data_IF_912050369715
#
_entry.id   IF_912050369715
#
_cell.length_a   1.000
_cell.length_b   1.000
_cell.length_c   1.000
_cell.angle_alpha   90.00
_cell.angle_beta   90.00
_cell.angle_gamma   90.00
#
_symmetry.space_group_name_H-M   'P 1'
#
loop_
_entity.id
_entity.type
_entity.pdbx_description
1 polymer ?
#
# COMPACT_ATOMS: atom_id res chain seq x y z
N UNK A 1 -33.69 26.28 62.42
CA UNK A 1 -32.85 26.23 61.88
C UNK A 1 -32.10 24.81 61.56
N UNK A 2 -32.83 24.00 60.72
CA UNK A 2 -32.41 22.64 60.65
C UNK A 2 -30.81 22.19 60.79
N UNK A 3 -30.44 21.30 61.67
CA UNK A 3 -28.85 20.71 61.33
C UNK A 3 -29.36 19.81 59.72
N UNK A 4 -28.51 20.30 58.97
CA UNK A 4 -28.01 19.19 57.94
C UNK A 4 -27.10 18.34 58.31
N UNK A 5 -28.07 16.96 57.96
CA UNK A 5 -27.03 16.00 58.87
C UNK A 5 -25.87 15.51 58.34
N UNK A 6 -25.42 14.41 59.09
CA UNK A 6 -23.88 14.14 58.49
C UNK A 6 -23.46 13.64 57.17
N UNK A 7 -24.72 12.47 56.68
CA UNK A 7 -24.79 11.92 55.72
C UNK A 7 -25.10 12.74 54.31
N UNK A 8 -25.81 14.11 54.86
CA UNK A 8 -26.21 15.02 53.67
C UNK A 8 -25.21 16.17 53.37
N UNK A 9 -24.31 15.71 54.32
CA UNK A 9 -22.72 16.66 54.40
C UNK A 9 -21.91 16.05 53.38
N UNK A 10 -21.44 14.38 53.77
CA UNK A 10 -21.00 14.09 52.84
C UNK A 10 -21.64 13.15 51.38
N UNK A 11 -22.82 13.43 51.13
CA UNK A 11 -23.35 13.17 49.99
C UNK A 11 -23.02 14.75 49.03
N UNK A 12 -22.84 15.89 49.70
CA UNK A 12 -22.98 16.56 48.91
C UNK A 12 -21.34 17.37 48.66
N UNK A 13 -20.69 16.76 49.24
CA UNK A 13 -18.85 16.87 49.24
C UNK A 13 -18.44 15.78 47.92
N UNK A 14 -18.95 14.59 48.09
CA UNK A 14 -19.01 13.62 47.12
C UNK A 14 -19.50 14.37 45.57
N UNK A 15 -20.52 14.61 45.79
CA UNK A 15 -20.81 15.22 44.39
C UNK A 15 -19.93 16.57 43.53
N UNK A 16 -19.41 17.50 44.92
CA UNK A 16 -18.73 18.54 44.67
C UNK A 16 -17.45 17.74 43.89
N UNK A 17 -16.91 16.87 44.35
CA UNK A 17 -15.55 16.21 44.27
C UNK A 17 -16.10 15.66 42.88
N UNK A 18 -17.11 14.86 42.82
CA UNK A 18 -17.59 14.17 41.36
C UNK A 18 -17.19 14.93 40.42
N UNK A 19 -18.04 16.21 40.34
CA UNK A 19 -17.99 17.21 39.38
C UNK A 19 -16.82 18.07 39.20
N UNK A 20 -16.00 17.61 39.92
CA UNK A 20 -14.95 18.86 39.81
C UNK A 20 -13.79 17.92 39.03
N UNK A 21 -14.18 16.42 39.46
CA UNK A 21 -13.39 15.23 38.29
C UNK A 21 -13.79 15.64 37.24
N UNK A 22 -15.03 15.32 36.90
CA UNK A 22 -15.60 15.59 35.41
C UNK A 22 -15.27 16.95 34.74
N UNK A 23 -15.24 18.04 35.40
CA UNK A 23 -14.70 19.20 34.72
C UNK A 23 -13.11 18.88 34.66
N UNK A 24 -12.34 18.51 35.39
CA UNK A 24 -10.99 18.58 35.20
C UNK A 24 -10.85 17.80 33.74
N UNK A 25 -11.55 16.10 33.74
CA UNK A 25 -11.42 15.29 32.55
C UNK A 25 -11.84 16.12 31.12
N UNK A 26 -13.03 16.63 31.06
CA UNK A 26 -13.15 17.79 30.01
C UNK A 26 -12.25 18.94 29.76
N UNK A 27 -11.73 19.45 30.75
CA UNK A 27 -10.71 20.45 30.53
C UNK A 27 -9.31 19.57 29.69
N UNK A 28 -8.64 18.69 30.63
CA UNK A 28 -7.79 17.80 29.58
C UNK A 28 -7.94 17.04 28.55
N UNK A 29 -9.12 16.77 28.16
CA UNK A 29 -9.85 16.58 26.67
C UNK A 29 -10.05 17.72 25.84
N UNK A 30 -10.18 18.63 26.24
CA UNK A 30 -10.13 20.12 25.76
C UNK A 30 -9.05 20.98 25.07
N UNK A 31 -7.88 20.60 26.10
CA UNK A 31 -6.09 20.94 25.72
C UNK A 31 -5.66 20.13 24.81
N UNK A 32 -6.11 18.90 25.14
CA UNK A 32 -5.09 17.72 24.21
C UNK A 32 -5.87 18.20 22.48
N UNK A 33 -7.24 18.18 22.30
CA UNK A 33 -7.94 18.84 21.35
C UNK A 33 -7.04 19.87 20.65
N UNK A 34 -6.85 20.98 21.45
CA UNK A 34 -6.51 22.62 20.99
C UNK A 34 -5.29 22.23 20.36
N UNK A 35 -4.01 21.06 21.60
CA UNK A 35 -2.83 20.83 21.24
C UNK A 35 -2.76 20.35 19.42
N UNK A 36 -3.81 19.39 19.78
CA UNK A 36 -3.78 18.67 18.12
C UNK A 36 -3.84 19.32 17.39
N UNK A 37 -5.48 20.20 17.34
CA UNK A 37 -4.89 21.28 16.26
C UNK A 37 -4.49 22.55 15.63
N UNK A 38 -3.65 23.08 17.31
CA UNK A 38 -2.26 23.70 17.04
C UNK A 38 -0.85 23.19 16.17
N UNK A 39 -0.90 22.17 16.47
CA UNK A 39 0.43 20.57 15.70
C UNK A 39 0.10 20.71 14.70
N UNK A 40 -1.17 20.33 13.96
CA UNK A 40 -1.55 20.34 12.86
C UNK A 40 -1.57 21.58 11.88
N UNK A 41 -1.73 22.64 12.60
CA UNK A 41 -1.50 24.14 11.69
C UNK A 41 -0.06 24.01 11.69
N UNK A 42 0.84 23.95 12.82
CA UNK A 42 2.17 24.21 12.68
C UNK A 42 2.98 23.52 11.99
N UNK A 43 2.51 21.83 11.66
CA UNK A 43 2.94 21.11 10.78
C UNK A 43 2.54 21.37 9.15
N UNK A 44 1.49 21.93 8.80
CA UNK A 44 0.89 22.60 7.49
C UNK A 44 1.76 23.83 7.17
N UNK A 45 1.91 24.82 8.14
CA UNK A 45 3.13 26.01 7.56
C UNK A 45 4.44 25.50 7.31
N UNK A 46 4.56 24.68 7.75
CA UNK A 46 5.97 23.75 7.53
C UNK A 46 6.18 23.43 6.48
N UNK A 47 5.00 22.68 5.73
CA UNK A 47 4.93 22.20 4.63
C UNK A 47 4.86 22.65 3.72
N UNK A 48 4.65 24.40 3.66
CA UNK A 48 4.11 25.03 2.56
C UNK A 48 5.32 26.32 2.73
N UNK A 49 7.04 25.85 3.46
CA UNK A 49 8.13 26.33 3.61
C UNK A 49 8.18 27.35 4.73
N UNK A 50 7.34 27.77 5.02
CA UNK A 50 7.48 28.96 5.88
C UNK A 50 8.84 28.53 7.38
N UNK A 51 9.26 29.70 7.48
CA UNK A 51 10.66 29.36 8.26
C UNK A 51 10.20 28.31 10.18
N UNK A 52 10.66 27.90 10.29
CA UNK A 52 10.56 27.63 12.19
C UNK A 52 10.76 29.13 13.06
N UNK A 53 11.24 29.83 13.00
CA UNK A 53 10.87 31.35 13.52
C UNK A 53 9.67 31.64 13.13
N UNK A 54 9.20 31.87 11.77
CA UNK A 54 7.67 32.51 11.35
C UNK A 54 6.56 31.46 11.93
N UNK A 55 6.90 30.22 11.52
CA UNK A 55 5.66 29.41 12.03
C UNK A 55 5.33 29.52 14.23
N UNK A 56 6.77 29.86 14.23
CA UNK A 56 6.62 29.91 15.79
C UNK A 56 5.56 31.22 16.08
N UNK A 57 6.27 32.37 15.41
CA UNK A 57 5.20 33.56 15.46
C UNK A 57 3.93 33.13 15.23
N UNK A 58 3.44 32.51 14.34
CA UNK A 58 2.16 32.56 13.78
C UNK A 58 1.21 31.37 14.77
N UNK A 59 1.92 30.71 15.51
CA UNK A 59 1.57 29.63 16.17
C UNK A 59 1.55 29.71 17.61
N UNK A 60 2.30 31.05 17.91
CA UNK A 60 2.26 31.48 19.51
C UNK A 60 2.54 30.52 20.67
N UNK A 61 4.19 29.77 19.56
CA UNK A 61 5.01 28.65 20.31
C UNK A 61 5.82 28.78 20.23
N UNK A 62 6.92 28.50 21.10
CA UNK A 62 8.23 28.47 21.14
C UNK A 62 8.49 28.00 19.91
N UNK A 63 10.41 28.14 19.15
CA UNK A 63 10.99 27.57 18.06
C UNK A 63 11.09 25.92 18.15
N UNK A 64 11.53 25.94 19.70
CA UNK A 64 11.48 24.31 20.05
C UNK A 64 10.56 23.41 19.88
N UNK A 65 9.44 24.02 20.31
CA UNK A 65 8.51 23.24 20.01
C UNK A 65 8.23 23.16 18.83
N UNK A 66 8.16 24.04 17.54
CA UNK A 66 8.00 23.54 16.34
C UNK A 66 8.90 22.66 16.04
N UNK A 67 10.57 22.82 16.41
CA UNK A 67 11.60 21.82 15.83
C UNK A 67 10.75 20.73 16.55
N UNK A 68 10.54 19.92 17.70
CA UNK A 68 10.04 19.16 18.48
C UNK A 68 8.80 18.08 17.17
N UNK A 69 7.73 18.94 17.51
CA UNK A 69 6.72 18.38 16.25
C UNK A 69 7.28 17.91 15.22
N UNK A 70 7.91 18.85 14.44
CA UNK A 70 8.29 18.53 13.36
C UNK A 70 9.42 16.86 13.14
N UNK A 71 10.19 17.07 14.18
CA UNK A 71 11.11 16.48 14.58
C UNK A 71 10.18 14.54 14.70
N UNK A 72 9.06 14.87 15.72
CA UNK A 72 8.37 13.73 15.86
C UNK A 72 7.39 13.33 14.18
N UNK A 73 6.71 14.19 14.06
CA UNK A 73 6.26 13.59 12.46
C UNK A 73 7.40 13.36 11.51
N UNK A 74 8.30 13.49 11.38
CA UNK A 74 9.35 12.90 10.51
C UNK A 74 9.72 11.67 11.23
N UNK A 75 9.46 11.07 12.55
CA UNK A 75 10.27 10.30 13.12
C UNK A 75 8.63 9.35 12.57
N UNK A 76 7.63 9.90 13.27
CA UNK A 76 6.07 9.18 12.92
C UNK A 76 5.88 8.38 11.14
N UNK A 77 6.86 9.19 10.39
CA UNK A 77 6.60 8.95 8.93
C UNK A 77 7.50 7.84 8.81
N UNK A 78 8.79 7.86 8.83
CA UNK A 78 9.80 7.16 9.07
C UNK A 78 9.31 5.46 9.82
N UNK A 79 8.59 5.36 11.01
CA UNK A 79 8.05 4.22 11.56
C UNK A 79 7.08 3.73 10.60
N UNK A 80 5.99 4.66 10.19
CA UNK A 80 5.08 4.22 9.04
C UNK A 80 5.39 3.45 8.46
N UNK A 81 6.60 3.98 7.00
CA UNK A 81 7.50 3.49 5.83
C UNK A 81 7.94 2.18 6.64
N UNK A 82 8.63 2.55 7.37
CA UNK A 82 9.48 0.82 7.89
C UNK A 82 8.08 0.07 8.29
N UNK A 83 7.11 0.09 8.75
CA UNK A 83 6.15 -0.68 9.16
C UNK A 83 5.17 -1.37 7.62
N UNK A 84 5.43 -0.54 6.77
CA UNK A 84 5.02 -0.22 5.16
C UNK A 84 5.75 -2.22 4.50
N UNK A 85 7.03 -1.51 4.76
CA UNK A 85 8.26 -2.41 3.96
C UNK A 85 8.19 -4.08 4.88
N UNK A 86 8.26 -3.43 5.97
CA UNK A 86 8.05 -5.07 6.91
C UNK A 86 7.00 -5.62 6.47
N UNK A 87 5.54 -4.78 6.14
CA UNK A 87 4.72 -5.64 5.62
C UNK A 87 5.10 -6.31 3.95
N UNK A 88 5.45 -5.24 3.08
CA UNK A 88 6.33 -5.71 1.93
C UNK A 88 6.74 -7.07 2.21
N UNK A 89 8.13 -7.63 3.41
CA UNK A 89 8.86 -8.45 3.25
C UNK A 89 7.97 -9.63 3.98
N UNK A 90 6.83 -9.61 4.67
CA UNK A 90 6.03 -10.49 5.18
C UNK A 90 5.03 -11.24 4.38
N UNK A 91 5.44 -12.35 3.38
CA UNK A 91 4.53 -13.39 2.84
C UNK A 91 2.90 -13.21 3.40
N UNK A 92 2.88 -13.52 4.51
CA UNK A 92 1.38 -13.33 5.22
C UNK A 92 0.60 -12.09 4.92
N UNK A 93 1.22 -10.47 4.52
CA UNK A 93 1.27 -9.73 5.35
C UNK A 93 1.20 -9.23 3.36
N UNK A 94 2.28 -9.43 2.71
CA UNK A 94 2.55 -9.00 1.58
C UNK A 94 1.22 -8.70 0.28
N UNK A 95 0.68 -9.77 0.19
CA UNK A 95 -0.94 -9.57 -0.30
C UNK A 95 -1.55 -8.14 -0.03
N UNK A 96 -1.54 -7.61 0.85
CA UNK A 96 -2.11 -6.60 1.56
C UNK A 96 -1.43 -5.48 0.90
N UNK A 97 0.12 -5.30 0.85
CA UNK A 97 0.86 -4.72 0.09
C UNK A 97 0.65 -4.33 -1.34
N UNK A 98 0.95 -5.34 -1.56
CA UNK A 98 0.51 -5.76 -3.26
C UNK A 98 -0.68 -5.06 -3.76
N UNK A 99 -1.55 -5.06 -3.10
CA UNK A 99 -2.68 -4.38 -3.05
C UNK A 99 -2.96 -2.91 -3.22
N UNK A 100 -2.08 -2.59 -2.29
CA UNK A 100 -1.78 -0.96 -2.07
C UNK A 100 -0.84 -0.39 -3.32
N UNK A 101 0.34 -1.27 -3.44
CA UNK A 101 0.97 -0.77 -4.50
C UNK A 101 0.38 -0.95 -5.86
N UNK A 102 -0.56 -2.10 -6.22
CA UNK A 102 -1.64 -2.06 -7.24
C UNK A 102 -2.53 -0.59 -7.63
N UNK A 103 -3.08 -0.53 -6.60
CA UNK A 103 -3.75 0.65 -6.44
C UNK A 103 -3.28 1.87 -6.92
N UNK A 104 -1.83 2.08 -6.07
CA UNK A 104 -1.41 3.44 -6.27
C UNK A 104 -0.67 4.03 -7.77
N UNK A 105 0.34 2.77 -7.98
CA UNK A 105 1.00 2.40 -9.60
C UNK A 105 -0.37 2.90 -10.43
N UNK A 106 -1.34 1.95 -10.54
CA UNK A 106 -2.36 2.43 -11.31
C UNK A 106 -3.07 3.34 -11.26
N UNK A 107 -3.53 3.66 -10.52
CA UNK A 107 -3.92 5.61 -10.28
C UNK A 107 -2.75 6.34 -10.56
N UNK A 108 -1.71 6.21 -10.48
CA UNK A 108 -0.40 7.38 -10.64
C UNK A 108 -0.45 7.10 -12.59
N UNK A 109 -0.29 6.00 -12.69
CA UNK A 109 -0.80 5.75 -14.30
C UNK A 109 -1.62 6.67 -14.99
N UNK A 110 -2.64 7.25 -14.45
CA UNK A 110 -3.45 7.78 -15.47
C UNK A 110 -4.70 7.05 -15.42
N UNK A 111 -4.69 6.13 -15.24
CA UNK A 111 -5.56 5.01 -15.81
C UNK A 111 -7.29 4.74 -15.05
N UNK A 112 -7.60 6.14 -14.66
CA UNK A 112 -8.79 5.90 -14.04
C UNK A 112 -10.19 5.43 -14.64
N UNK A 113 -10.00 5.26 -15.88
CA UNK A 113 -10.91 4.59 -16.79
C UNK A 113 -11.79 3.45 -16.20
N UNK A 114 -13.23 3.45 -16.38
CA UNK A 114 -14.03 2.03 -16.42
C UNK A 114 -13.36 0.91 -16.70
N UNK A 115 -12.43 0.32 -17.23
CA UNK A 115 -11.51 -0.45 -16.88
C UNK A 115 -11.70 -1.43 -15.69
N UNK A 116 -11.75 -0.89 -14.56
CA UNK A 116 -11.49 -1.13 -13.50
C UNK A 116 -12.25 -1.80 -12.62
N UNK A 117 -13.81 -1.70 -13.28
CA UNK A 117 -14.86 -2.49 -13.05
C UNK A 117 -14.82 -3.88 -13.65
N UNK A 118 -14.71 -4.12 -15.02
CA UNK A 118 -14.78 -5.44 -15.90
C UNK A 118 -12.94 -5.89 -15.12
N UNK A 119 -11.86 -5.31 -15.34
CA UNK A 119 -10.82 -5.83 -15.13
C UNK A 119 -10.62 -6.80 -13.68
N UNK A 120 -11.21 -5.79 -12.23
CA UNK A 120 -11.38 -5.83 -10.74
C UNK A 120 -12.28 -6.55 -10.83
N UNK A 121 -13.36 -7.23 -10.55
CA UNK A 121 -14.54 -7.49 -10.37
C UNK A 121 -14.58 -7.78 -8.71
N UNK A 122 -13.44 -8.16 -8.07
CA UNK A 122 -13.58 -9.22 -6.95
C UNK A 122 -12.00 -8.28 -6.03
N UNK A 123 -13.17 -7.21 -5.43
CA UNK A 123 -12.87 -6.28 -4.29
C UNK A 123 -11.41 -6.97 -3.57
N UNK A 124 -10.95 -5.88 -2.71
CA UNK A 124 -9.11 -5.71 -2.42
C UNK A 124 -9.22 -7.03 -1.01
N UNK A 125 -9.82 -7.40 0.08
CA UNK A 125 -10.10 -8.21 0.69
C UNK A 125 -9.61 -9.66 0.18
N UNK A 126 -10.52 -10.17 -0.93
CA UNK A 126 -10.31 -11.56 -1.07
C UNK A 126 -8.90 -11.45 -2.08
N UNK A 127 -8.85 -10.69 -2.80
CA UNK A 127 -7.26 -10.82 -3.00
C UNK A 127 -6.20 -11.34 -1.95
N UNK A 128 -6.06 -10.26 -0.78
CA UNK A 128 -5.16 -10.51 -0.18
C UNK A 128 -5.34 -11.95 0.45
N UNK A 129 -6.09 -12.13 0.71
CA UNK A 129 -6.86 -13.89 0.99
C UNK A 129 -5.91 -14.87 0.12
N UNK A 130 -6.30 -15.09 -1.37
CA UNK A 130 -5.59 -15.92 -2.23
C UNK A 130 -4.26 -15.30 -2.21
N UNK A 131 -3.78 -14.53 -2.32
CA UNK A 131 -1.88 -14.39 -2.26
C UNK A 131 -1.47 -14.55 -0.69
N UNK A 132 -2.34 -14.52 0.55
CA UNK A 132 -1.65 -15.43 1.38
C UNK A 132 -1.94 -16.81 1.31
N UNK A 133 -2.49 -17.39 0.87
CA UNK A 133 -2.90 -19.10 0.44
C UNK A 133 -2.02 -19.25 -0.44
N UNK A 134 -1.87 -18.36 -1.45
CA UNK A 134 -0.57 -19.07 -2.85
C UNK A 134 0.75 -18.68 -2.05
N UNK A 135 1.13 -17.72 -1.28
CA UNK A 135 2.66 -17.82 -0.28
C UNK A 135 2.71 -18.65 0.35
N UNK A 136 1.27 -19.43 1.24
CA UNK A 136 1.57 -20.36 2.08
C UNK A 136 1.91 -21.58 1.39
N UNK A 137 1.13 -21.90 0.11
CA UNK A 137 1.23 -23.37 -0.86
C UNK A 137 2.60 -23.24 -1.02
N UNK A 138 2.97 -22.49 -1.62
CA UNK A 138 4.61 -22.24 -2.02
C UNK A 138 5.36 -22.40 -1.12
N UNK A 139 4.95 -21.98 -0.19
CA UNK A 139 6.25 -22.62 0.97
C UNK A 139 6.16 -23.75 1.88
N UNK A 140 5.03 -24.16 1.60
CA UNK A 140 4.75 -25.89 1.73
C UNK A 140 5.22 -26.55 0.92
N UNK A 141 5.64 -26.30 -0.58
CA UNK A 141 6.26 -26.68 -1.38
C UNK A 141 7.42 -27.09 -1.81
N UNK A 142 7.96 -28.24 -2.15
CA UNK A 142 9.49 -28.26 -1.91
C UNK A 142 10.10 -28.56 -4.14
N UNK A 143 10.93 -27.60 -4.65
CA UNK A 143 11.62 -26.54 -3.38
C UNK A 143 11.19 -25.07 -3.07
N UNK A 144 11.36 -25.15 -2.08
CA UNK A 144 10.97 -23.68 -1.77
C UNK A 144 11.71 -22.80 -2.34
N UNK A 145 11.38 -21.68 -2.41
CA UNK A 145 12.21 -20.29 -3.00
C UNK A 145 12.61 -19.59 -1.77
N UNK A 146 14.07 -19.95 -1.26
CA UNK A 146 14.75 -19.35 -0.72
C UNK A 146 14.83 -17.57 -0.82
N UNK A 147 14.14 -17.10 0.28
CA UNK A 147 14.62 -15.71 0.51
C UNK A 147 15.45 -15.79 1.00
N UNK A 148 16.77 -15.15 1.05
CA UNK A 148 18.27 -14.92 1.62
C UNK A 148 17.79 -14.89 2.85
N UNK A 149 18.36 -15.48 3.76
CA UNK A 149 18.42 -15.04 5.36
C UNK A 149 18.74 -13.77 5.48
N UNK A 150 17.91 -12.60 6.06
CA UNK A 150 18.32 -11.36 6.15
C UNK A 150 18.20 -10.65 5.09
N UNK A 151 18.15 -10.84 3.39
CA UNK A 151 17.76 -9.93 2.49
C UNK A 151 16.91 -9.43 2.52
N UNK A 152 15.99 -9.29 3.53
CA UNK A 152 14.65 -8.98 3.93
C UNK A 152 14.68 -7.37 4.72
N UNK A 153 15.21 -7.97 5.50
CA UNK A 153 15.79 -6.76 6.39
C UNK A 153 17.19 -6.23 5.85
N UNK A 154 18.06 -6.19 5.30
CA UNK A 154 19.35 -5.48 4.25
C UNK A 154 18.21 -4.92 2.92
N UNK A 155 17.24 -5.39 2.59
CA UNK A 155 15.96 -4.54 1.44
C UNK A 155 15.75 -3.15 2.23
N UNK A 156 15.19 -3.47 3.41
CA UNK A 156 14.39 -2.62 4.35
C UNK A 156 15.28 -1.34 4.72
N UNK A 157 16.68 -2.09 4.52
CA UNK A 157 17.22 -0.41 5.02
C UNK A 157 17.61 0.09 4.57
N UNK A 158 17.91 -0.32 2.96
CA UNK A 158 18.56 0.21 1.85
C UNK A 158 17.07 1.14 1.37
N UNK A 159 16.55 0.39 1.47
CA UNK A 159 14.53 1.47 1.00
C UNK A 159 14.47 2.56 2.03
N UNK A 160 14.84 2.21 3.41
CA UNK A 160 14.65 3.24 4.55
C UNK A 160 15.87 4.29 3.65
N UNK A 161 17.01 4.27 3.59
CA UNK A 161 18.80 5.19 3.46
C UNK A 161 18.34 6.03 2.20
N UNK A 162 17.37 4.94 1.35
CA UNK A 162 17.03 6.00 0.52
C UNK A 162 16.04 7.04 0.52
N UNK A 163 15.37 7.44 1.16
CA UNK A 163 13.98 8.32 1.77
C UNK A 163 14.88 9.59 2.03
N UNK A 164 15.99 9.65 2.84
CA UNK A 164 16.93 10.49 3.57
C UNK A 164 15.94 10.93 4.62
N UNK A 165 16.05 12.14 4.96
CA UNK A 165 15.60 13.27 6.16
C UNK A 165 14.10 13.49 5.51
N UNK A 166 12.77 12.98 5.94
CA UNK A 166 11.76 13.83 5.04
C UNK A 166 11.73 15.04 5.26
N UNK A 167 11.21 15.54 4.53
CA UNK A 167 10.81 17.18 4.56
C UNK A 167 9.73 17.71 5.68
N UNK A 168 9.69 18.34 6.44
CA UNK A 168 9.25 19.12 7.44
C UNK A 168 7.73 19.28 6.93
N UNK A 169 7.07 18.48 7.57
CA UNK A 169 5.32 18.58 7.51
C UNK A 169 4.74 17.37 6.26
N UNK A 170 5.95 16.91 5.53
CA UNK A 170 5.16 16.06 4.27
C UNK A 170 4.37 15.18 5.08
N UNK A 171 3.55 15.14 4.16
CA UNK A 171 2.02 14.04 4.29
C UNK A 171 2.78 12.32 3.88
N UNK A 172 2.46 11.72 5.29
CA UNK A 172 3.26 10.42 5.32
C UNK A 172 3.20 9.58 4.08
N UNK A 173 1.22 9.39 3.58
CA UNK A 173 1.20 8.88 2.19
C UNK A 173 2.11 9.59 0.88
N UNK A 174 2.48 10.59 0.78
CA UNK A 174 3.12 11.18 -0.37
C UNK A 174 4.57 10.86 -0.40
N UNK A 175 5.68 10.59 1.03
CA UNK A 175 6.43 10.23 1.21
C UNK A 175 6.47 8.42 1.04
N UNK A 176 5.52 8.05 1.35
CA UNK A 176 5.57 6.35 0.92
C UNK A 176 5.13 6.59 -0.72
N UNK A 177 4.52 7.24 -1.56
CA UNK A 177 4.33 7.03 -2.63
C UNK A 177 5.83 7.24 -3.80
N UNK A 178 6.46 8.14 -3.15
CA UNK A 178 7.51 8.95 -3.88
C UNK A 178 9.23 7.65 -3.17
N UNK A 179 8.61 6.94 -2.10
CA UNK A 179 10.25 5.41 -1.56
C UNK A 179 10.15 5.24 -2.88
N UNK A 180 11.69 4.23 -2.48
CA UNK A 180 11.57 3.41 -3.44
C UNK A 180 11.66 1.86 -2.72
N UNK A 181 10.38 1.38 -3.37
CA UNK A 181 10.16 0.09 -2.73
C UNK A 181 10.76 -1.34 -3.83
N UNK A 182 11.46 -0.71 -4.67
CA UNK A 182 12.10 -2.16 -5.37
C UNK A 182 13.28 -2.79 -4.89
N UNK A 183 13.76 -2.36 -3.86
CA UNK A 183 15.24 -2.90 -2.85
C UNK A 183 14.11 -4.49 -2.11
N UNK A 184 12.89 -4.09 -1.49
CA UNK A 184 12.11 -4.86 -0.58
C UNK A 184 11.70 -5.87 -2.12
N UNK A 185 11.05 -5.45 -3.24
CA UNK A 185 9.86 -5.95 -4.09
C UNK A 185 11.45 -7.08 -5.11
N UNK A 186 12.42 -6.72 -4.92
CA UNK A 186 13.51 -7.80 -5.21
C UNK A 186 13.92 -8.82 -4.88
N UNK A 187 13.58 -8.47 -3.22
CA UNK A 187 14.25 -9.43 -2.78
C UNK A 187 13.01 -10.14 -2.33
N UNK A 188 11.90 -10.14 -2.45
CA UNK A 188 10.52 -10.84 -2.29
C UNK A 188 10.64 -11.22 -3.62
N UNK A 189 10.79 -11.13 -5.06
CA UNK A 189 10.92 -11.53 -6.12
C UNK A 189 10.47 -12.71 -6.49
N UNK A 190 11.76 -13.64 -6.01
CA UNK A 190 11.77 -15.37 -6.24
C UNK A 190 10.09 -15.56 -5.93
N UNK A 191 9.60 -15.37 -4.11
CA UNK A 191 8.07 -15.51 -4.21
C UNK A 191 7.03 -15.36 -4.52
N UNK A 192 7.78 -14.30 -5.08
CA UNK A 192 6.51 -13.65 -5.81
C UNK A 192 6.36 -14.51 -7.21
N UNK A 193 7.29 -14.85 -8.09
CA UNK A 193 7.74 -15.39 -9.03
C UNK A 193 6.45 -16.91 -8.84
N UNK A 194 7.31 -17.38 -7.95
CA UNK A 194 6.45 -18.48 -7.32
C UNK A 194 5.11 -18.62 -7.27
N UNK A 195 4.63 -17.86 -6.48
CA UNK A 195 2.68 -17.46 -6.17
C UNK A 195 2.29 -17.11 -7.58
N UNK A 196 3.05 -16.59 -8.42
CA UNK A 196 2.36 -16.46 -9.94
C UNK A 196 2.65 -17.66 -10.72
N UNK A 197 3.01 -18.75 -10.59
CA UNK A 197 3.57 -19.60 -11.35
C UNK A 197 2.18 -20.94 -10.83
N UNK A 198 1.91 -20.55 -9.83
CA UNK A 198 1.00 -21.61 -9.14
C UNK A 198 -0.35 -20.83 -9.28
N UNK A 199 -0.65 -19.59 -9.24
CA UNK A 199 -1.98 -19.31 -9.56
C UNK A 199 -2.04 -19.09 -11.92
N UNK A 200 -1.08 -19.17 -12.22
CA UNK A 200 -1.29 -19.40 -13.80
C UNK A 200 -1.31 -20.58 -14.10
N UNK A 201 -1.04 -21.95 -13.30
CA UNK A 201 -1.58 -23.33 -13.75
C UNK A 201 -2.98 -23.39 -14.32
N UNK A 202 -3.78 -24.22 -14.88
CA UNK A 202 -4.88 -24.54 -15.33
C UNK A 202 -5.69 -25.02 -13.85
N UNK A 203 -6.80 -24.84 -13.87
CA UNK A 203 -7.73 -25.37 -12.72
C UNK A 203 -7.94 -27.11 -13.14
N UNK A 204 -7.79 -28.17 -12.41
CA UNK A 204 -7.65 -27.93 -10.95
C UNK A 204 -6.52 -27.79 -10.19
N UNK A 205 -5.50 -27.55 -10.72
CA UNK A 205 -4.27 -27.72 -9.73
C UNK A 205 -3.76 -26.30 -8.75
N UNK A 206 -4.19 -25.11 -9.09
CA UNK A 206 -4.04 -24.57 -8.33
C UNK A 206 -5.63 -24.20 -7.22
N UNK A 207 -6.41 -24.76 -7.64
CA UNK A 207 -7.53 -25.02 -7.17
C UNK A 207 -6.81 -25.99 -5.32
N UNK A 208 -6.75 -27.27 -6.19
CA UNK A 208 -5.64 -27.89 -5.16
C UNK A 208 -4.88 -27.69 -4.25
N UNK A 209 -3.68 -26.64 -4.84
CA UNK A 209 -2.62 -26.13 -3.58
C UNK A 209 -3.28 -25.22 -2.90
N UNK A 210 -4.52 -24.08 -3.11
CA UNK A 210 -4.50 -23.25 -2.37
C UNK A 210 -5.59 -23.74 -1.41
N UNK A 211 -6.64 -24.52 -1.79
CA UNK A 211 -7.52 -25.03 -0.91
C UNK A 211 -7.47 -25.56 0.77
N UNK A 212 -6.05 -25.98 1.22
CA UNK A 212 -5.38 -26.13 2.35
C UNK A 212 -5.46 -25.00 2.94
N UNK A 213 -4.76 -23.92 2.61
CA UNK A 213 -4.55 -22.21 3.19
C UNK A 213 -5.97 -21.53 3.08
N UNK A 214 -6.96 -21.86 2.89
CA UNK A 214 -8.20 -20.96 2.70
C UNK A 214 -9.03 -21.10 4.02
N UNK A 215 -9.50 -20.20 4.82
CA UNK A 215 -10.08 -20.19 5.78
C UNK A 215 -11.69 -20.77 5.09
N UNK A 216 -12.02 -22.08 5.22
CA UNK A 216 -13.39 -22.43 5.65
C UNK A 216 -14.51 -21.96 4.44
N UNK A 217 -15.03 -23.01 4.19
CA UNK A 217 -16.37 -23.82 2.94
C UNK A 217 -15.66 -23.48 1.22
N UNK A 218 -15.43 -25.15 1.30
CA UNK A 218 -15.03 -24.98 -0.25
C UNK A 218 -16.75 -24.55 -1.49
N UNK A 219 -16.29 -23.19 -2.18
CA UNK A 219 -17.84 -23.67 -3.08
C UNK A 219 -16.59 -22.12 -4.40
N UNK A 220 -17.88 -21.83 -5.36
CA UNK A 220 -16.99 -20.54 -5.99
C UNK A 220 -16.47 -19.11 -5.55
N UNK A 221 -17.10 -18.55 -4.62
CA UNK A 221 -16.90 -17.64 -3.46
C UNK A 221 -15.35 -17.97 -3.05
N UNK A 222 -15.10 -19.19 -2.63
CA UNK A 222 -13.26 -19.38 -2.48
C UNK A 222 -12.20 -18.57 -2.90
N UNK A 223 -12.58 -18.81 -4.37
CA UNK A 223 -11.51 -18.11 -5.51
C UNK A 223 -11.97 -17.26 -6.03
N UNK A 224 -12.56 -16.37 -5.57
CA UNK A 224 -13.08 -14.92 -6.23
C UNK A 224 -12.10 -14.21 -5.62
N UNK A 225 -11.32 -13.22 -6.68
CA UNK A 225 -9.99 -12.63 -6.54
C UNK A 225 -8.40 -13.03 -6.93
N UNK A 226 -8.99 -14.41 -7.72
CA UNK A 226 -8.05 -15.16 -8.33
C UNK A 226 -7.43 -13.82 -9.06
N UNK A 227 -7.92 -13.57 -10.69
CA UNK A 227 -7.69 -12.56 -11.35
C UNK A 227 -7.14 -11.49 -10.78
N UNK A 228 -7.88 -10.59 -9.76
CA UNK A 228 -7.27 -9.93 -9.35
C UNK A 228 -5.72 -9.65 -8.24
N UNK A 229 -5.28 -11.43 -8.29
CA UNK A 229 -4.09 -11.48 -7.56
C UNK A 229 -3.32 -11.84 -8.49
N UNK A 230 -3.59 -12.75 -9.52
CA UNK A 230 -2.18 -12.40 -10.49
C UNK A 230 -1.80 -11.28 -10.96
N UNK A 231 -2.88 -10.12 -11.50
CA UNK A 231 -2.68 -8.82 -11.92
C UNK A 231 -2.49 -7.85 -10.80
N UNK A 232 -2.03 -8.05 -9.31
CA UNK A 232 -1.29 -7.40 -8.44
C UNK A 232 0.08 -8.08 -8.41
N UNK A 233 0.41 -9.28 -8.51
CA UNK A 233 1.75 -9.76 -9.07
C UNK A 233 2.59 -9.26 -10.53
N UNK A 234 1.83 -9.34 -10.94
CA UNK A 234 1.81 -9.35 -12.26
C UNK A 234 2.41 -7.56 -12.97
N UNK A 235 1.90 -6.78 -12.30
CA UNK A 235 2.04 -5.20 -12.07
C UNK A 235 3.21 -4.56 -11.03
N UNK A 236 3.63 -5.44 -9.81
CA UNK A 236 4.61 -5.16 -9.06
C UNK A 236 6.10 -5.73 -9.51
N UNK A 237 5.85 -6.85 -9.77
CA UNK A 237 7.00 -7.82 -10.67
C UNK A 237 7.40 -6.61 -11.94
N UNK A 238 6.81 -6.33 -12.77
CA UNK A 238 6.87 -5.12 -13.99
C UNK A 238 7.69 -4.14 -13.26
N UNK A 239 7.30 -3.52 -12.36
CA UNK A 239 7.73 -2.41 -11.69
C UNK A 239 8.75 -3.05 -11.09
N UNK A 240 9.26 -3.62 -10.56
CA UNK A 240 10.57 -4.30 -9.98
C UNK A 240 11.39 -4.75 -11.09
N UNK A 241 11.35 -4.68 -12.68
CA UNK A 241 12.13 -4.72 -13.40
C UNK A 241 11.95 -4.00 -14.28
N UNK A 242 11.47 -2.72 -13.99
CA UNK A 242 11.42 -1.68 -15.31
C UNK A 242 10.82 -2.23 -16.55
N UNK A 243 9.70 -3.03 -16.19
CA UNK A 243 8.79 -3.13 -17.39
C UNK A 243 7.98 -2.86 -17.82
N UNK A 244 6.53 -3.58 -18.44
CA UNK A 244 5.54 -2.70 -18.63
C UNK A 244 4.59 -3.39 -17.37
N UNK A 245 3.54 -2.39 -17.04
CA UNK A 245 2.57 -2.23 -16.14
C UNK A 245 1.31 -2.98 -16.79
N UNK A 246 0.67 -3.76 -16.17
CA UNK A 246 -0.48 -4.24 -16.80
C UNK A 246 -2.15 -3.02 -16.19
N UNK A 247 -2.32 -2.21 -17.45
CA UNK A 247 -2.83 -1.09 -17.98
C UNK A 247 -2.05 -0.11 -18.49
N UNK A 248 -1.37 -0.75 -18.94
CA UNK A 248 0.00 0.64 -19.43
C UNK A 248 -0.24 0.65 -21.07
N UNK A 249 -1.05 1.66 -21.45
CA UNK A 249 -0.93 2.10 -23.53
C UNK A 249 0.59 2.56 -23.73
N UNK A 250 0.51 1.44 -24.33
CA UNK A 250 2.37 1.03 -25.14
C UNK A 250 1.69 1.31 -27.04
N UNK A 251 2.99 1.66 -27.41
CA UNK A 251 2.77 1.89 -28.83
C UNK A 251 3.89 0.65 -29.40
N UNK A 252 2.83 -0.06 -30.62
CA UNK A 252 3.65 -0.89 -30.86
C UNK A 252 4.89 -0.03 -32.39
N UNK A 253 5.41 -0.97 -33.09
CA UNK A 253 6.44 -0.48 -33.91
C UNK A 253 5.93 -0.30 -35.60
N UNK A 254 4.43 -0.70 -35.67
CA UNK A 254 3.86 -0.59 -36.42
C UNK A 254 3.06 0.59 -36.49
N UNK A 255 3.03 1.32 -34.85
CA UNK A 255 2.47 2.85 -35.00
C UNK A 255 0.79 2.93 -34.30
N UNK A 256 0.44 1.71 -34.04
CA UNK A 256 -0.30 1.50 -32.95
C UNK A 256 -0.60 1.51 -31.53
N UNK A 257 -1.80 1.81 -31.12
CA UNK A 257 -1.38 1.70 -29.62
C UNK A 257 -2.43 1.01 -29.29
N UNK A 258 -1.58 -0.22 -27.95
CA UNK A 258 -1.99 -1.22 -27.50
C UNK A 258 -2.16 -1.06 -25.65
N UNK A 259 -3.19 -1.43 -25.16
CA UNK A 259 -2.93 -1.81 -23.74
C UNK A 259 -2.42 -2.88 -23.04
N UNK A 260 -1.46 -3.22 -22.22
CA UNK A 260 -1.22 -4.11 -22.03
C UNK A 260 -2.53 -4.81 -20.32
N UNK A 261 -2.71 -5.95 -21.14
CA UNK A 261 -3.54 -6.66 -19.88
C UNK A 261 -3.11 -7.52 -19.20
N UNK A 262 -2.06 -7.86 -19.60
CA UNK A 262 -1.65 -9.55 -18.58
C UNK A 262 0.40 -9.21 -19.02
N UNK A 263 0.84 -9.71 -18.07
CA UNK A 263 2.62 -9.89 -18.16
C UNK A 263 2.50 -11.18 -18.17
N UNK A 264 3.08 -12.03 -18.85
CA UNK A 264 3.79 -13.68 -18.65
C UNK A 264 4.97 -13.23 -18.52
N UNK A 265 5.11 -14.33 -17.33
CA UNK A 265 6.56 -14.14 -16.91
C UNK A 265 7.52 -15.17 -17.28
N UNK A 266 8.83 -15.06 -17.75
CA UNK A 266 9.44 -16.37 -17.50
C UNK A 266 9.47 -16.44 -16.02
N UNK A 267 9.52 -17.77 -15.59
CA UNK A 267 10.11 -18.22 -14.28
C UNK A 267 11.74 -17.65 -14.00
N UNK A 268 12.42 -18.35 -14.92
CA UNK A 268 13.78 -18.81 -14.51
C UNK A 268 14.83 -16.90 -15.02
N UNK A 269 14.11 -16.26 -15.66
CA UNK A 269 14.92 -15.00 -16.17
C UNK A 269 14.29 -13.65 -15.63
N UNK A 270 13.54 -14.22 -14.41
CA UNK A 270 12.70 -12.68 -13.57
C UNK A 270 12.48 -11.45 -14.67
N UNK A 271 11.85 -11.92 -15.47
CA UNK A 271 11.09 -10.90 -16.62
C UNK A 271 10.11 -11.28 -17.38
N UNK A 272 9.23 -10.30 -18.10
CA UNK A 272 8.45 -10.74 -18.71
C UNK A 272 8.62 -11.41 -20.17
N UNK A 273 8.07 -12.33 -20.52
CA UNK A 273 8.12 -13.23 -21.81
C UNK A 273 7.70 -12.71 -23.03
N UNK A 274 6.22 -12.23 -22.29
CA UNK A 274 5.20 -12.01 -23.08
C UNK A 274 3.84 -11.12 -22.61
N UNK A 275 3.18 -10.60 -23.28
CA UNK A 275 1.93 -9.93 -22.77
C UNK A 275 0.62 -10.36 -23.55
N UNK A 276 0.00 -10.31 -22.88
CA UNK A 276 -1.82 -9.81 -23.39
C UNK A 276 -2.10 -8.95 -23.32
N UNK A 277 -1.98 -7.96 -24.92
CA UNK A 277 -2.49 -6.79 -25.19
C UNK A 277 -4.01 -7.23 -25.56
N UNK A 278 -5.12 -5.45 -25.57
CA UNK A 278 -5.68 -5.53 -25.90
C UNK A 278 -5.67 -4.38 -27.09
N UNK A 279 -5.88 -4.53 -28.19
CA UNK A 279 -5.38 -3.75 -29.48
C UNK A 279 -7.41 -3.05 -29.67
N UNK A 280 -7.10 -1.48 -29.75
CA UNK A 280 -8.17 -0.52 -29.83
C UNK A 280 -8.03 0.53 -30.36
N UNK A 281 -8.53 1.09 -31.36
CA UNK A 281 -8.18 2.75 -31.51
C UNK A 281 -8.41 3.44 -30.41
N UNK A 282 -7.33 4.00 -29.72
CA UNK A 282 -7.59 4.88 -28.92
C UNK A 282 -7.84 6.12 -28.56
N UNK A 283 -9.19 6.18 -29.54
CA UNK A 283 -9.58 7.71 -30.05
C UNK A 283 -10.81 8.00 -29.41
N UNK A 284 -11.58 6.97 -29.15
CA UNK A 284 -12.90 6.95 -28.27
C UNK A 284 -13.35 6.08 -27.58
N UNK A 285 -12.68 6.13 -26.37
CA UNK A 285 -13.43 5.24 -25.03
C UNK A 285 -14.36 3.98 -25.61
N UNK A 286 -13.67 2.60 -24.77
CA UNK A 286 -14.93 1.41 -24.33
C UNK A 286 -15.17 0.43 -25.11
N UNK A 287 -14.27 -0.11 -26.38
CA UNK A 287 -14.46 -1.51 -26.53
C UNK A 287 -12.89 -2.35 -26.68
N UNK A 288 -12.55 -3.17 -25.75
CA UNK A 288 -11.48 -4.23 -26.79
C UNK A 288 -12.12 -4.98 -27.86
N UNK A 289 -11.90 -4.56 -28.96
CA UNK A 289 -12.11 -5.60 -30.38
C UNK A 289 -11.36 -6.45 -30.47
N UNK A 290 -9.79 -6.74 -29.54
CA UNK A 290 -9.22 -8.20 -30.05
C UNK A 290 -8.37 -8.01 -29.07
N UNK A 291 -8.01 -9.42 -28.41
CA UNK A 291 -6.81 -9.99 -27.47
C UNK A 291 -5.81 -10.58 -28.26
N UNK A 292 -4.68 -10.31 -28.54
CA UNK A 292 -3.63 -10.54 -29.17
C UNK A 292 -2.30 -11.11 -28.15
N UNK A 293 -1.99 -12.29 -27.85
CA UNK A 293 -0.25 -12.57 -27.28
C UNK A 293 0.56 -12.26 -28.00
N UNK A 294 1.35 -11.26 -27.66
CA UNK A 294 2.37 -11.00 -28.43
C UNK A 294 3.78 -11.15 -27.25
N UNK A 295 4.79 -11.71 -27.91
CA UNK A 295 5.77 -12.51 -27.11
C UNK A 295 6.89 -11.59 -28.32
N UNK A 296 7.21 -10.35 -27.38
CA UNK A 296 8.64 -9.41 -27.94
C UNK A 296 8.79 -7.85 -27.13
N UNK A 297 9.61 -7.10 -27.80
CA UNK A 297 9.90 -5.84 -26.90
C UNK A 297 8.43 -5.08 -27.31
N UNK A 298 8.22 -4.26 -26.93
CA UNK A 298 7.18 -2.92 -27.05
C UNK A 298 7.67 -2.02 -27.04
N UNK A 299 7.06 -0.84 -27.62
CA UNK A 299 8.30 0.38 -27.25
C UNK A 299 7.19 1.62 -26.41
N UNK A 300 7.91 2.07 -25.69
CA UNK A 300 7.33 3.00 -24.45
C UNK A 300 7.16 4.48 -25.09
N UNK A 301 5.57 5.15 -25.12
CA UNK A 301 5.84 6.26 -24.60
C UNK A 301 6.08 7.02 -24.38
N UNK A 302 7.41 8.12 -24.78
CA UNK A 302 7.83 9.11 -23.68
C UNK A 302 6.61 9.74 -22.87
N UNK A 303 7.71 9.78 -21.65
CA UNK A 303 6.04 10.51 -20.45
C UNK A 303 6.07 11.82 -21.31
N UNK A 304 5.34 12.15 -21.40
CA UNK A 304 5.36 14.10 -21.30
C UNK A 304 5.21 14.44 -19.84
#
# INVERSE_FOLDING_TARGET
MGQVSKEERQAQVARVLQNAAGSRTQAVATLQAVTANLRTAVLAARRVGLSVRRTAELGEVSPDTVNEWTNAARAETLAALRRMFEQAADPARRGTYLGFRFTEEWVSAGNQSRCTVQLFGDGPANRGRILRAAYAAVRSGDPMPTIEAGAAEAAIATALASIGTPPAGALTRHVIRAADHRPVDRAMAPLDIAARRLLAAPPPHWQAALLPHLPGRSGPATFRGIVSARQALDVTLSATFDNYVPGTAVRLLDGSTVVVMEAHWSPDLARPIGYRIASGEADQAETVVDVEEITGPLSTPARR
#
